data_IF_550490364840
#
_entry.id   IF_550490364840
#
_cell.length_a   1.000
_cell.length_b   1.000
_cell.length_c   1.000
_cell.angle_alpha   90.00
_cell.angle_beta   90.00
_cell.angle_gamma   90.00
#
_symmetry.space_group_name_H-M   'P 1'
#
loop_
_entity.id
_entity.type
_entity.pdbx_description
1 polymer ?
#
# COMPACT_ATOMS: atom_id res chain seq x y z
N UNK A 1 13.69 -17.64 -18.33
CA UNK A 1 12.91 -15.81 -17.51
C UNK A 1 11.72 -15.66 -18.84
N UNK A 2 11.91 -15.76 -20.38
CA UNK A 2 10.64 -15.33 -21.07
C UNK A 2 9.25 -15.86 -20.81
N UNK A 3 9.42 -17.49 -20.77
CA UNK A 3 7.75 -18.14 -20.19
C UNK A 3 7.13 -17.55 -19.11
N UNK A 4 8.02 -17.18 -17.77
CA UNK A 4 7.24 -16.61 -16.68
C UNK A 4 6.80 -15.42 -16.54
N UNK A 5 7.75 -14.62 -17.81
CA UNK A 5 6.49 -13.01 -18.17
C UNK A 5 5.38 -13.12 -19.08
N UNK A 6 5.70 -13.85 -19.78
CA UNK A 6 4.40 -14.16 -21.00
C UNK A 6 3.54 -14.77 -20.01
N UNK A 7 3.68 -15.48 -18.55
CA UNK A 7 2.50 -16.17 -17.65
C UNK A 7 2.03 -15.23 -17.20
N UNK A 8 2.73 -14.42 -16.50
CA UNK A 8 2.46 -13.14 -15.42
C UNK A 8 1.21 -12.02 -16.37
N UNK A 9 1.79 -11.65 -18.16
CA UNK A 9 0.78 -11.10 -18.71
C UNK A 9 -0.96 -11.43 -18.86
N UNK A 10 -0.39 -13.02 -19.44
CA UNK A 10 -1.60 -13.41 -20.03
C UNK A 10 -2.31 -14.12 -18.09
N UNK A 11 -2.05 -14.28 -17.40
CA UNK A 11 -2.27 -14.60 -16.18
C UNK A 11 -3.43 -13.63 -15.70
N UNK A 12 -5.25 -13.83 -15.62
CA UNK A 12 -6.14 -12.64 -15.14
C UNK A 12 -5.69 -12.47 -13.89
N UNK A 13 -5.75 -11.79 -13.36
CA UNK A 13 -5.11 -11.56 -11.61
C UNK A 13 -6.23 -10.09 -11.41
N UNK A 14 -7.00 -9.83 -10.69
CA UNK A 14 -7.52 -8.58 -10.03
C UNK A 14 -7.20 -8.60 -8.47
N UNK A 15 -7.34 -7.54 -7.90
CA UNK A 15 -6.81 -7.46 -6.86
C UNK A 15 -7.65 -8.10 -5.59
N UNK A 16 -8.84 -8.29 -5.64
CA UNK A 16 -9.80 -9.10 -5.00
C UNK A 16 -9.13 -10.46 -4.76
N UNK A 17 -8.40 -11.06 -6.28
CA UNK A 17 -7.90 -12.36 -5.79
C UNK A 17 -6.88 -12.65 -5.58
N UNK A 18 -6.05 -11.78 -5.20
CA UNK A 18 -4.37 -11.56 -4.31
C UNK A 18 -4.75 -10.92 -2.97
N UNK A 19 -5.71 -9.89 -2.92
CA UNK A 19 -6.07 -9.62 -1.05
C UNK A 19 -6.67 -10.37 -0.47
N UNK A 20 -5.83 -10.54 1.03
CA UNK A 20 -5.65 -11.51 2.38
C UNK A 20 -7.21 -11.03 2.51
N UNK A 21 -6.95 -9.75 2.96
CA UNK A 21 -8.29 -8.96 3.85
C UNK A 21 -7.67 -7.63 3.18
N UNK A 22 -8.87 -7.27 4.31
CA UNK A 22 -9.32 -5.78 3.54
C UNK A 22 -9.87 -4.99 5.24
N UNK A 23 -9.33 -3.72 5.48
CA UNK A 23 -9.42 -3.29 6.70
C UNK A 23 -9.67 -1.78 6.34
N UNK A 24 -10.27 -1.53 7.07
CA UNK A 24 -10.78 0.51 6.77
C UNK A 24 -11.05 0.79 8.20
N UNK A 25 -9.88 1.90 8.78
CA UNK A 25 -9.89 2.20 10.04
C UNK A 25 -10.04 3.72 10.00
N UNK A 26 -10.30 4.80 10.96
CA UNK A 26 -10.71 6.56 10.86
C UNK A 26 -9.22 6.77 12.01
N UNK A 27 -8.89 7.19 10.93
CA UNK A 27 -7.13 8.26 11.77
C UNK A 27 -7.49 9.45 11.70
N UNK A 28 -7.63 10.57 12.79
CA UNK A 28 -8.08 12.00 12.66
C UNK A 28 -6.93 12.47 12.23
N UNK A 29 -5.37 11.89 12.35
CA UNK A 29 -4.21 12.57 12.84
C UNK A 29 -3.56 11.95 11.56
N UNK A 30 -2.81 12.74 10.45
CA UNK A 30 -2.05 12.40 9.38
C UNK A 30 -0.69 12.04 9.73
N UNK A 31 -0.27 12.61 10.99
CA UNK A 31 0.92 12.43 11.17
C UNK A 31 1.56 11.26 12.57
N UNK A 32 0.10 11.09 13.16
CA UNK A 32 0.34 9.84 14.19
C UNK A 32 -0.56 9.04 13.84
N UNK A 33 -0.59 7.84 14.54
CA UNK A 33 -1.74 6.85 14.18
C UNK A 33 -2.33 5.96 15.44
N UNK A 34 -3.57 6.38 14.99
CA UNK A 34 -4.25 5.21 16.12
C UNK A 34 -4.36 4.25 15.95
N UNK A 35 -3.91 3.19 15.46
CA UNK A 35 -3.67 1.63 14.74
C UNK A 35 -2.57 1.48 15.71
N UNK A 36 -2.97 0.43 16.88
CA UNK A 36 -1.62 -0.05 17.51
C UNK A 36 -0.59 -0.97 17.10
N UNK A 37 -1.03 -1.36 15.81
CA UNK A 37 0.11 -2.27 14.74
C UNK A 37 1.01 -1.52 15.16
N UNK A 38 2.53 -2.48 15.63
CA UNK A 38 3.60 -1.66 15.49
C UNK A 38 4.26 -2.13 14.14
N UNK A 39 3.59 -2.11 12.77
CA UNK A 39 4.22 -2.41 11.43
C UNK A 39 3.54 -1.19 10.98
N UNK A 40 2.43 -0.51 11.67
CA UNK A 40 1.53 1.21 10.86
C UNK A 40 2.07 1.82 11.62
N UNK A 41 2.79 1.92 12.77
CA UNK A 41 3.60 2.78 13.27
C UNK A 41 4.79 2.82 12.94
N UNK A 42 5.63 1.82 12.65
CA UNK A 42 6.86 1.72 12.18
C UNK A 42 6.67 2.49 10.25
N UNK A 43 5.19 2.15 9.60
CA UNK A 43 5.14 2.46 8.11
C UNK A 43 4.70 4.33 8.46
N UNK A 44 4.11 4.42 9.05
CA UNK A 44 3.82 6.02 9.31
C UNK A 44 5.17 6.76 9.68
N UNK A 45 5.71 6.75 10.46
CA UNK A 45 7.17 7.15 11.13
C UNK A 45 8.05 7.13 9.99
N UNK A 46 8.25 5.71 8.98
CA UNK A 46 9.08 6.04 7.75
C UNK A 46 8.99 6.68 7.09
N UNK A 47 7.52 6.99 6.93
CA UNK A 47 7.66 7.66 5.68
C UNK A 47 7.40 9.20 6.00
N UNK A 48 7.10 9.84 6.93
CA UNK A 48 7.45 11.23 7.69
C UNK A 48 8.63 10.95 8.64
N UNK A 49 9.48 10.57 8.25
CA UNK A 49 11.19 10.61 9.03
C UNK A 49 12.08 11.41 7.96
N UNK A 50 11.57 11.75 6.42
CA UNK A 50 12.46 12.87 5.87
C UNK A 50 11.33 13.52 4.74
N UNK A 51 11.42 15.12 5.78
CA UNK A 51 10.35 16.01 5.47
C UNK A 51 10.86 16.45 3.68
N UNK A 52 9.18 16.13 3.33
CA UNK A 52 8.91 16.64 2.08
C UNK A 52 8.34 17.61 1.83
N UNK A 53 8.26 18.40 1.28
CA UNK A 53 7.39 19.80 1.26
C UNK A 53 6.23 19.52 0.31
N UNK A 54 6.24 18.36 -1.05
CA UNK A 54 5.26 18.07 -1.38
C UNK A 54 4.37 17.15 -0.77
N UNK A 55 4.51 16.05 0.20
CA UNK A 55 3.68 15.46 1.13
C UNK A 55 3.15 16.20 1.95
N UNK A 56 3.73 17.22 2.80
CA UNK A 56 3.28 18.40 3.74
C UNK A 56 2.24 19.30 3.05
N UNK A 57 2.14 19.84 1.41
CA UNK A 57 1.25 19.98 1.09
C UNK A 57 -0.07 19.52 0.86
N UNK A 58 0.36 18.45 0.74
CA UNK A 58 -0.96 17.45 0.24
C UNK A 58 -1.66 16.41 1.59
N UNK A 59 -0.96 17.05 2.59
CA UNK A 59 -1.28 16.63 3.55
C UNK A 59 -2.58 16.70 4.14
N UNK A 60 -3.17 18.15 4.32
CA UNK A 60 -4.11 18.47 4.40
C UNK A 60 -5.76 18.34 3.53
N UNK A 61 -5.15 17.27 2.76
CA UNK A 61 -6.06 16.87 1.67
C UNK A 61 -6.19 15.73 1.75
N UNK A 62 -5.61 14.88 2.72
CA UNK A 62 -5.74 13.11 3.06
C UNK A 62 -7.28 12.91 3.69
N UNK A 63 -7.78 11.88 3.15
CA UNK A 63 -9.18 11.72 4.59
C UNK A 63 -8.24 11.11 5.35
N UNK A 64 -9.11 11.19 6.79
CA UNK A 64 -8.88 10.76 7.87
C UNK A 64 -9.75 9.38 7.58
N UNK A 65 -9.87 8.43 6.43
CA UNK A 65 -10.22 7.35 6.32
C UNK A 65 -9.01 6.41 5.81
N UNK A 66 -8.36 5.46 6.23
CA UNK A 66 -7.09 4.53 5.98
C UNK A 66 -7.87 3.44 5.58
N UNK A 67 -7.62 3.06 4.16
CA UNK A 67 -7.68 1.99 3.39
C UNK A 67 -6.57 0.77 3.72
N UNK A 68 -6.60 0.07 4.19
CA UNK A 68 -5.29 -1.54 4.77
C UNK A 68 -5.47 -2.52 3.91
N UNK A 69 -4.93 -2.87 3.02
CA UNK A 69 -5.33 -4.07 2.35
C UNK A 69 -4.10 -4.88 2.22
N UNK A 70 -4.31 -6.21 3.00
CA UNK A 70 -3.45 -7.20 3.09
C UNK A 70 -3.18 -8.06 1.52
N UNK A 71 -2.44 -8.38 1.19
CA UNK A 71 -1.96 -8.54 0.10
C UNK A 71 -1.21 -10.50 0.71
N UNK A 72 -1.63 -11.15 -0.45
CA UNK A 72 -1.36 -12.94 0.29
C UNK A 72 0.22 -12.80 -0.80
N UNK A 73 0.96 -12.78 0.05
CA UNK A 73 2.05 -13.16 -0.36
C UNK A 73 2.80 -14.07 -1.65
N UNK A 74 1.82 -15.02 -1.40
CA UNK A 74 2.10 -16.74 -2.41
C UNK A 74 1.71 -16.03 -4.01
N UNK A 75 0.90 -15.63 -3.60
CA UNK A 75 0.05 -14.93 -5.06
C UNK A 75 0.51 -13.49 -5.47
N UNK A 76 0.86 -12.88 -4.44
CA UNK A 76 1.82 -11.68 -5.16
C UNK A 76 3.05 -11.40 -5.51
N UNK A 77 3.91 -12.85 -5.30
CA UNK A 77 5.34 -12.48 -5.52
C UNK A 77 6.13 -12.80 -6.93
N UNK A 78 4.94 -12.85 -7.72
CA UNK A 78 5.31 -13.57 -9.34
C UNK A 78 4.19 -11.20 -9.81
N UNK A 79 3.80 -10.42 -9.02
CA UNK A 79 3.11 -9.53 -9.69
C UNK A 79 4.30 -8.06 -9.16
N UNK A 80 3.98 -7.62 -9.88
CA UNK A 80 4.57 -5.81 -10.23
C UNK A 80 3.39 -5.05 -9.47
N UNK A 81 3.80 -4.93 -8.37
CA UNK A 81 3.06 -3.93 -7.32
C UNK A 81 2.66 -2.25 -7.52
N UNK A 82 3.71 -1.94 -8.42
CA UNK A 82 3.60 -0.75 -8.94
C UNK A 82 2.67 -0.52 -9.67
N UNK A 83 2.02 -1.55 -10.81
CA UNK A 83 1.05 -1.31 -11.84
C UNK A 83 -0.24 -1.42 -10.66
N UNK A 84 -0.48 -1.53 -9.44
CA UNK A 84 -1.38 -1.01 -8.75
C UNK A 84 -1.65 0.25 -8.40
N UNK A 85 -0.28 0.74 -7.46
CA UNK A 85 -0.14 2.17 -7.50
C UNK A 85 -0.65 3.22 -8.41
N UNK A 86 -0.14 3.19 -9.72
CA UNK A 86 -0.39 3.66 -10.85
C UNK A 86 -1.58 3.50 -11.51
N UNK A 87 -2.71 3.07 -10.92
CA UNK A 87 -3.58 2.84 -11.49
C UNK A 87 -5.06 3.88 -10.77
N UNK A 88 -4.22 4.20 -9.66
CA UNK A 88 -4.95 5.34 -8.37
C UNK A 88 -4.63 6.47 -9.18
N UNK A 89 -4.98 7.47 -9.61
CA UNK A 89 -4.17 8.65 -10.80
C UNK A 89 -4.06 10.02 -9.10
N UNK A 90 -5.13 10.36 -8.45
CA UNK A 90 -5.28 11.47 -7.89
C UNK A 90 -6.54 11.21 -6.63
N UNK A 91 -6.85 10.06 -6.75
CA UNK A 91 -7.72 10.42 -5.81
C UNK A 91 -7.34 9.64 -4.38
N UNK A 92 -6.50 8.91 -4.23
CA UNK A 92 -5.84 7.62 -3.46
C UNK A 92 -4.63 8.00 -3.41
N UNK A 93 -4.30 8.19 -2.20
CA UNK A 93 -2.82 8.31 -1.68
C UNK A 93 -2.33 6.71 -1.16
N UNK A 94 -1.51 6.15 -2.27
CA UNK A 94 -1.04 4.65 -1.98
C UNK A 94 0.66 4.34 -1.25
N UNK A 95 0.77 3.60 -0.42
CA UNK A 95 1.79 3.68 0.02
C UNK A 95 1.95 2.85 0.42
N UNK A 96 3.23 1.71 0.19
CA UNK A 96 3.37 0.17 0.36
C UNK A 96 4.70 -0.09 0.61
N UNK A 97 4.92 -1.42 1.10
CA UNK A 97 6.17 -1.82 2.08
C UNK A 97 6.71 -2.66 0.83
N UNK A 98 8.00 -2.09 0.63
CA UNK A 98 8.80 -3.11 -0.24
C UNK A 98 9.66 -4.41 0.46
N UNK A 99 9.68 -4.32 1.58
CA UNK A 99 10.07 -5.60 2.65
C UNK A 99 9.00 -6.57 2.58
N UNK A 100 9.04 -7.80 1.99
CA UNK A 100 8.07 -8.55 1.86
C UNK A 100 8.81 -9.41 3.32
N UNK A 101 9.31 -8.95 4.65
CA UNK A 101 9.38 -9.42 5.75
C UNK A 101 7.81 -9.73 6.54
N UNK A 102 7.59 -11.22 6.44
CA UNK A 102 6.72 -11.86 7.02
C UNK A 102 6.23 -11.40 8.27
N UNK A 103 5.25 -11.21 8.39
CA UNK A 103 4.13 -11.47 9.64
C UNK A 103 3.48 -12.95 9.19
#
# INVERSE_FOLDING_TARGET
>A
MLAKNVQQELTYTSLRTVTAAVEIWYDPDPISTVIEDSIFTLFVESFFAIPDEEIESKLRLQSPWHLWLVLDHARTIDWSLSVVAGSFKMDLSVVWNEDNSRK
#
